data_IF_976299051556
#
_entry.id   IF_976299051556
#
_cell.length_a   1.000
_cell.length_b   1.000
_cell.length_c   1.000
_cell.angle_alpha   90.00
_cell.angle_beta   90.00
_cell.angle_gamma   90.00
#
_symmetry.space_group_name_H-M   'P 1'
#
loop_
_entity.id
_entity.type
_entity.pdbx_description
1 polymer ?
#
# COMPACT_ATOMS: atom_id res chain seq x y z
N UNK A 1 -45.87 -14.84 71.28
CA UNK A 1 -45.88 -15.63 70.00
C UNK A 1 -45.91 -14.30 68.99
N UNK A 2 -45.24 -13.58 68.74
CA UNK A 2 -44.16 -13.46 68.05
C UNK A 2 -44.52 -13.23 66.08
N UNK A 3 -44.08 -11.54 66.19
CA UNK A 3 -45.06 -11.07 64.87
C UNK A 3 -43.55 -11.39 63.77
N UNK A 4 -44.06 -11.85 62.81
CA UNK A 4 -43.43 -12.17 61.54
C UNK A 4 -42.45 -10.54 60.66
N UNK A 5 -41.56 -10.28 60.95
CA UNK A 5 -41.02 -9.51 59.38
C UNK A 5 -40.69 -9.65 58.72
N UNK A 6 -41.50 -9.30 57.34
CA UNK A 6 -41.02 -9.88 55.87
C UNK A 6 -40.09 -8.53 55.70
N UNK A 7 -39.09 -9.02 55.32
CA UNK A 7 -37.74 -7.94 54.69
C UNK A 7 -37.27 -8.56 52.99
N UNK A 8 -38.40 -7.75 52.18
CA UNK A 8 -38.58 -7.67 50.43
C UNK A 8 -36.70 -7.25 50.49
N UNK A 9 -36.13 -8.22 50.09
CA UNK A 9 -34.81 -8.29 49.44
C UNK A 9 -34.69 -7.64 47.92
N UNK A 10 -34.54 -6.81 47.43
CA UNK A 10 -34.42 -6.25 46.12
C UNK A 10 -33.20 -6.81 45.45
N UNK A 11 -32.99 -7.87 44.88
CA UNK A 11 -32.17 -7.64 44.12
C UNK A 11 -31.55 -7.16 43.01
N UNK A 12 -31.11 -5.73 43.08
CA UNK A 12 -30.52 -5.23 41.83
C UNK A 12 -29.89 -5.90 40.92
N UNK A 13 -30.31 -6.56 40.08
CA UNK A 13 -29.59 -7.58 38.56
C UNK A 13 -28.57 -6.33 37.91
N UNK A 14 -27.41 -6.05 38.31
CA UNK A 14 -26.22 -4.99 37.48
C UNK A 14 -26.50 -5.49 35.65
N UNK A 15 -26.85 -5.12 35.05
CA UNK A 15 -26.51 -5.63 33.47
C UNK A 15 -25.80 -4.96 33.27
N UNK A 16 -24.62 -5.65 33.34
CA UNK A 16 -23.17 -5.09 32.55
C UNK A 16 -23.17 -4.90 31.08
N UNK A 17 -23.58 -3.84 30.69
CA UNK A 17 -23.37 -3.68 29.31
C UNK A 17 -22.13 -3.48 28.74
N UNK A 18 -21.97 -4.37 27.93
CA UNK A 18 -20.59 -4.93 27.57
C UNK A 18 -20.60 -3.83 25.99
N UNK A 19 -19.82 -2.65 26.28
CA UNK A 19 -19.41 -2.10 25.03
C UNK A 19 -18.94 -2.82 24.17
N UNK A 20 -19.49 -3.71 23.49
CA UNK A 20 -18.77 -3.80 22.53
C UNK A 20 -18.17 -2.43 21.28
N UNK A 21 -16.79 -2.54 21.37
CA UNK A 21 -16.07 -1.79 20.36
C UNK A 21 -16.51 -2.48 19.27
N UNK A 22 -16.69 -1.19 18.16
CA UNK A 22 -17.04 -2.12 16.93
C UNK A 22 -15.94 -2.31 16.27
N UNK A 23 -15.84 -2.79 14.98
CA UNK A 23 -14.69 -3.30 13.71
C UNK A 23 -14.81 -1.67 13.62
N UNK A 24 -12.99 -1.20 13.65
CA UNK A 24 -12.28 -0.22 13.02
C UNK A 24 -13.16 0.18 11.82
N UNK A 25 -13.57 1.05 11.15
CA UNK A 25 -13.83 1.64 10.27
C UNK A 25 -12.92 2.34 9.49
N UNK A 26 -12.36 1.76 8.26
CA UNK A 26 -11.04 1.56 7.60
C UNK A 26 -11.19 3.43 6.62
N UNK A 27 -12.48 4.01 6.56
CA UNK A 27 -12.52 5.22 5.76
C UNK A 27 -12.63 6.27 7.13
N UNK A 28 -13.30 5.88 8.06
CA UNK A 28 -12.39 7.13 9.10
C UNK A 28 -11.58 6.91 9.60
N UNK A 29 -10.82 6.35 9.88
CA UNK A 29 -9.39 6.22 10.08
C UNK A 29 -8.33 6.80 8.50
N UNK A 30 -8.76 6.85 7.64
CA UNK A 30 -8.30 7.18 6.48
C UNK A 30 -8.53 8.63 6.46
N UNK A 31 -9.03 9.02 6.78
CA UNK A 31 -9.65 10.62 6.58
C UNK A 31 -9.80 11.29 7.91
N UNK A 32 -9.62 11.04 8.88
CA UNK A 32 -9.66 11.32 10.41
C UNK A 32 -8.54 10.99 11.81
N UNK A 33 -7.83 10.00 11.02
CA UNK A 33 -7.24 9.21 11.97
C UNK A 33 -8.03 8.70 12.53
N UNK A 34 -7.12 7.65 13.80
CA UNK A 34 -7.27 6.81 14.39
C UNK A 34 -8.37 7.58 16.28
N UNK A 35 -8.18 8.27 16.14
CA UNK A 35 -8.40 9.52 17.59
C UNK A 35 -7.68 8.93 18.66
N UNK A 36 -6.26 8.60 18.49
CA UNK A 36 -5.40 7.90 19.11
C UNK A 36 -3.78 8.45 18.96
N UNK A 37 -3.96 9.27 18.27
CA UNK A 37 -2.55 9.49 18.25
C UNK A 37 -1.76 9.56 16.73
N UNK A 38 -2.84 8.90 15.95
CA UNK A 38 -2.49 8.77 14.62
C UNK A 38 -3.53 9.51 13.77
N UNK A 39 -2.01 9.99 12.46
CA UNK A 39 -2.98 11.24 11.63
C UNK A 39 -3.59 10.69 10.78
N UNK A 40 -4.91 11.17 10.02
CA UNK A 40 -5.37 10.81 8.86
C UNK A 40 -4.54 10.77 7.54
N UNK A 41 -4.56 9.77 7.39
CA UNK A 41 -3.90 8.61 6.05
C UNK A 41 -3.65 9.78 4.80
N UNK A 42 -5.12 10.44 4.76
CA UNK A 42 -5.16 11.40 3.43
C UNK A 42 -4.35 12.34 3.77
N UNK A 43 -3.61 12.47 4.72
CA UNK A 43 -3.16 13.68 4.27
C UNK A 43 -1.14 13.67 3.52
N UNK A 44 -1.45 12.82 3.73
CA UNK A 44 0.12 12.31 2.58
C UNK A 44 -0.22 11.93 1.56
N UNK A 45 -1.44 10.71 1.83
CA UNK A 45 -1.61 9.29 0.70
C UNK A 45 -2.90 10.15 -0.55
N UNK A 46 -3.50 11.42 -0.59
CA UNK A 46 -4.44 12.18 -0.74
C UNK A 46 -6.01 11.04 -0.21
N UNK A 47 -7.35 12.30 -0.88
CA UNK A 47 -8.41 11.86 -0.62
C UNK A 47 -8.80 10.83 -0.58
N UNK A 48 -8.51 10.19 -2.57
CA UNK A 48 -8.68 8.65 -2.57
C UNK A 48 -7.80 7.73 -2.73
N UNK A 49 -6.66 8.39 -1.64
CA UNK A 49 -5.84 7.22 -1.98
C UNK A 49 -4.56 7.47 -3.13
N UNK A 50 -4.94 8.78 -3.59
CA UNK A 50 -4.23 8.84 -5.11
C UNK A 50 -2.65 8.97 -4.98
N UNK A 51 -2.02 9.27 -3.62
CA UNK A 51 -0.77 9.82 -3.89
C UNK A 51 -0.82 11.03 -3.68
N UNK A 52 0.73 11.16 -3.71
CA UNK A 52 1.29 12.75 -4.16
C UNK A 52 2.53 12.34 -4.80
N UNK A 53 2.49 12.83 -6.11
CA UNK A 53 3.51 11.91 -7.06
C UNK A 53 5.03 12.79 -6.70
N UNK A 54 4.41 13.86 -6.36
CA UNK A 54 5.82 15.38 -6.39
C UNK A 54 6.69 14.98 -4.96
N UNK A 55 5.86 14.62 -3.71
CA UNK A 55 6.24 14.14 -2.44
C UNK A 55 6.64 12.69 -2.43
N UNK A 56 6.48 11.98 -3.22
CA UNK A 56 6.95 10.42 -3.59
C UNK A 56 6.02 9.73 -2.43
N UNK A 57 5.07 10.23 -2.22
CA UNK A 57 3.87 9.25 -1.31
C UNK A 57 3.00 8.59 -2.09
N UNK A 58 3.13 6.92 -1.85
CA UNK A 58 2.53 6.29 -3.22
C UNK A 58 1.06 6.25 -3.23
N UNK A 59 0.53 6.22 -4.12
CA UNK A 59 -0.84 5.74 -4.27
C UNK A 59 -1.25 4.53 -3.33
N UNK A 60 -2.20 4.06 -2.99
CA UNK A 60 -2.92 3.16 -2.20
C UNK A 60 -4.25 2.52 -2.56
N UNK A 61 -4.88 3.15 -3.37
CA UNK A 61 -5.96 2.64 -3.92
C UNK A 61 -6.19 2.01 -4.84
N UNK A 62 -7.01 0.82 -4.77
CA UNK A 62 -6.48 -0.39 -5.65
C UNK A 62 -5.88 -1.35 -5.18
N UNK A 63 -4.68 -1.08 -4.73
CA UNK A 63 -3.64 -2.11 -4.50
C UNK A 63 -4.43 -3.48 -3.81
N UNK A 64 -3.66 -4.37 -3.85
CA UNK A 64 -4.06 -5.76 -2.98
C UNK A 64 -4.36 -5.31 -2.00
N UNK A 65 -5.20 -6.06 -0.96
CA UNK A 65 -5.22 -6.01 0.31
C UNK A 65 -4.20 -6.22 1.36
N UNK A 66 -4.08 -7.89 0.49
CA UNK A 66 -2.93 -8.31 1.39
C UNK A 66 -1.87 -8.02 1.10
N UNK A 67 -1.02 -7.13 0.28
CA UNK A 67 -0.10 -6.37 -0.06
C UNK A 67 -0.15 -5.22 0.56
N UNK A 68 -1.48 -4.69 1.32
CA UNK A 68 -1.39 -3.15 2.16
C UNK A 68 -1.22 -3.65 3.23
N UNK A 69 -2.00 -4.54 3.79
CA UNK A 69 -1.92 -5.32 5.34
C UNK A 69 -0.44 -5.47 5.06
N UNK A 70 0.29 -6.55 4.28
CA UNK A 70 1.54 -6.44 4.67
C UNK A 70 2.48 -5.33 5.04
N UNK A 71 2.47 -4.60 4.32
CA UNK A 71 3.30 -3.19 4.06
C UNK A 71 3.43 -2.34 5.21
N UNK A 72 1.59 -2.99 5.84
CA UNK A 72 1.63 -1.93 7.14
C UNK A 72 2.08 -2.70 8.79
N UNK A 73 2.02 -3.96 8.55
CA UNK A 73 2.48 -5.07 9.10
C UNK A 73 4.22 -4.64 9.28
N UNK A 74 4.72 -4.60 8.18
CA UNK A 74 6.34 -4.59 8.00
C UNK A 74 6.30 -3.33 8.61
N UNK A 75 5.98 -2.36 8.10
CA UNK A 75 6.04 -0.51 8.91
C UNK A 75 5.79 -0.96 10.24
N UNK A 76 4.62 -1.68 10.84
CA UNK A 76 4.82 -1.56 12.40
C UNK A 76 5.81 -1.99 13.32
N UNK A 77 6.61 -3.33 12.73
CA UNK A 77 6.96 -3.99 13.07
C UNK A 77 8.68 -3.61 13.00
N UNK A 78 8.91 -2.84 11.81
CA UNK A 78 10.44 -2.84 11.51
C UNK A 78 11.15 -2.75 10.50
N UNK A 79 10.43 -4.60 10.28
CA UNK A 79 11.48 -5.48 8.78
C UNK A 79 11.08 -4.17 7.55
N UNK A 80 10.31 -3.05 7.46
CA UNK A 80 10.40 -1.97 6.29
C UNK A 80 10.77 -0.91 7.48
N UNK A 81 11.74 -0.42 7.35
CA UNK A 81 11.81 1.15 7.71
C UNK A 81 11.64 2.45 6.98
N UNK A 82 10.85 3.47 7.26
CA UNK A 82 10.62 4.13 7.05
C UNK A 82 10.58 5.89 7.28
N UNK A 83 10.90 6.58 8.13
CA UNK A 83 11.24 7.51 9.01
C UNK A 83 9.35 8.20 9.00
N UNK A 84 8.87 8.21 8.08
CA UNK A 84 7.02 8.92 8.02
C UNK A 84 6.19 7.79 8.15
N UNK A 85 6.73 6.61 7.75
CA UNK A 85 5.78 5.68 8.11
C UNK A 85 5.29 4.91 9.40
N UNK A 86 6.58 4.63 9.92
CA UNK A 86 6.74 3.58 10.68
C UNK A 86 6.13 4.01 12.25
N UNK A 87 5.82 5.12 12.60
CA UNK A 87 5.50 6.17 13.49
C UNK A 87 3.73 5.49 13.74
N UNK A 88 3.58 5.98 11.93
CA UNK A 88 2.28 6.19 11.86
C UNK A 88 1.62 4.63 11.83
N UNK A 89 2.20 3.54 11.63
CA UNK A 89 1.90 1.85 11.54
C UNK A 89 2.18 1.21 12.68
N UNK A 90 2.81 1.69 13.50
CA UNK A 90 3.44 1.28 15.09
C UNK A 90 1.93 1.79 15.67
N UNK A 91 1.11 3.19 15.99
CA UNK A 91 0.54 3.38 16.21
C UNK A 91 -0.98 3.09 16.41
N UNK A 92 -1.33 1.70 15.23
CA UNK A 92 -2.25 1.44 14.81
C UNK A 92 -2.22 -0.44 15.25
N UNK A 93 -3.16 -0.22 15.98
CA UNK A 93 -3.73 -1.55 16.36
C UNK A 93 -4.26 -2.61 14.71
N UNK A 94 -3.88 -4.08 15.29
CA UNK A 94 -4.36 -5.17 14.03
C UNK A 94 -5.49 -4.95 13.20
N UNK A 95 -6.28 -4.33 13.93
CA UNK A 95 -7.75 -4.58 13.28
C UNK A 95 -8.09 -2.99 12.40
N UNK A 96 -7.26 -2.40 12.93
CA UNK A 96 -6.92 -0.91 12.49
C UNK A 96 -6.19 -1.03 11.14
N UNK A 97 -5.13 -1.56 11.06
CA UNK A 97 -3.85 -1.83 10.02
C UNK A 97 -4.87 -2.65 9.11
N UNK A 98 -6.19 -3.70 8.94
CA UNK A 98 -6.96 -4.54 8.05
C UNK A 98 -7.88 -3.47 7.80
N UNK A 99 -8.50 -3.40 8.22
CA UNK A 99 -9.96 -1.98 8.33
C UNK A 99 -8.84 -1.12 6.83
N UNK A 100 -7.82 -0.29 7.50
CA UNK A 100 -7.01 0.28 6.07
C UNK A 100 -7.02 -0.44 4.93
N UNK A 101 -6.62 -1.71 5.12
CA UNK A 101 -6.62 -2.27 4.07
C UNK A 101 -7.18 -3.11 3.05
N UNK A 102 -8.42 -3.17 3.24
CA UNK A 102 -9.82 -3.61 3.00
C UNK A 102 -10.32 -2.13 2.34
N UNK A 103 -10.32 -0.72 3.36
CA UNK A 103 -10.62 0.46 2.43
C UNK A 103 -9.89 0.78 0.90
N UNK A 104 -8.22 0.82 1.34
CA UNK A 104 -7.74 0.82 0.12
C UNK A 104 -7.95 0.19 -0.59
N UNK A 105 -8.09 -0.98 -0.78
CA UNK A 105 -8.20 -2.04 -2.00
C UNK A 105 -9.45 -1.64 -2.72
N UNK A 106 -10.54 -1.21 -1.90
CA UNK A 106 -12.22 -1.29 -2.50
C UNK A 106 -12.13 -0.15 -3.48
N UNK A 107 -10.97 1.40 -3.22
CA UNK A 107 -10.94 2.36 -3.92
C UNK A 107 -10.21 1.96 -5.12
N UNK A 108 -10.83 2.66 -6.18
CA UNK A 108 -11.08 2.58 -7.77
C UNK A 108 -9.60 3.42 -7.78
N UNK A 109 -8.60 2.77 -8.74
CA UNK A 109 -7.12 3.27 -9.27
C UNK A 109 -7.79 4.42 -9.91
N UNK A 110 -6.78 6.19 -9.33
CA UNK A 110 -7.07 7.24 -10.72
C UNK A 110 -6.67 6.94 -11.96
N UNK A 111 -7.71 7.01 -12.78
CA UNK A 111 -7.31 7.59 -14.39
C UNK A 111 -6.62 7.88 -14.57
N UNK A 112 -4.92 7.92 -15.26
CA UNK A 112 -4.18 8.75 -15.93
C UNK A 112 -4.15 8.56 -17.70
N UNK A 113 -4.43 9.93 -18.20
CA UNK A 113 -4.25 9.97 -19.49
C UNK A 113 -2.58 9.60 -20.08
N UNK A 114 -2.47 8.68 -21.14
CA UNK A 114 -0.99 8.73 -22.17
C UNK A 114 -0.39 10.11 -21.85
N UNK A 115 1.11 9.73 -21.44
CA UNK A 115 1.99 11.02 -21.28
C UNK A 115 1.66 11.32 -23.01
N UNK A 116 1.72 12.44 -22.93
CA UNK A 116 1.94 13.10 -24.29
C UNK A 116 3.20 13.57 -24.85
N UNK A 117 4.54 13.42 -24.01
CA UNK A 117 5.86 13.62 -23.74
C UNK A 117 6.43 12.47 -25.34
N UNK A 118 7.19 13.49 -25.81
CA UNK A 118 8.24 12.52 -26.78
C UNK A 118 9.06 11.19 -26.40
N UNK A 119 8.87 10.14 -26.82
CA UNK A 119 9.69 9.10 -26.79
C UNK A 119 11.44 9.16 -26.91
N UNK A 120 12.27 9.50 -26.19
CA UNK A 120 13.47 9.70 -25.75
C UNK A 120 14.16 8.11 -25.35
N UNK A 121 15.24 8.03 -25.32
CA UNK A 121 16.40 7.20 -25.37
C UNK A 121 15.74 5.96 -23.77
N UNK A 122 15.24 7.00 -22.96
CA UNK A 122 15.26 6.78 -21.47
C UNK A 122 13.46 6.50 -21.24
N UNK A 123 12.66 6.73 -22.10
CA UNK A 123 11.53 5.88 -22.22
C UNK A 123 11.89 4.46 -22.92
N UNK A 124 12.07 4.58 -23.85
CA UNK A 124 12.66 3.63 -24.76
C UNK A 124 13.49 2.52 -23.93
N UNK A 125 14.33 2.37 -23.17
CA UNK A 125 15.16 1.73 -22.02
C UNK A 125 14.19 1.52 -21.00
N UNK A 126 12.94 2.01 -20.36
CA UNK A 126 12.28 1.63 -19.53
C UNK A 126 11.45 0.76 -20.21
N UNK A 127 10.90 0.78 -21.37
CA UNK A 127 9.91 -0.14 -22.27
C UNK A 127 10.83 -1.57 -22.29
N UNK A 128 11.89 -1.57 -22.44
CA UNK A 128 12.55 -2.57 -22.92
C UNK A 128 12.80 -3.54 -21.81
N UNK A 129 13.42 -2.64 -20.21
CA UNK A 129 13.79 -3.15 -19.28
C UNK A 129 12.19 -4.00 -18.60
N UNK A 130 11.07 -2.98 -19.06
CA UNK A 130 10.02 -3.52 -18.26
C UNK A 130 9.41 -4.70 -18.84
N UNK A 131 9.56 -4.89 -20.33
CA UNK A 131 8.70 -5.86 -21.14
C UNK A 131 10.06 -7.24 -21.50
N UNK A 132 11.22 -6.85 -22.00
CA UNK A 132 11.91 -7.77 -21.96
C UNK A 132 13.56 -8.10 -20.98
N UNK A 133 13.24 -7.19 -20.09
CA UNK A 133 14.33 -7.33 -19.06
C UNK A 133 15.64 -7.36 -19.72
N UNK A 134 17.47 -7.92 -19.43
CA UNK A 134 18.37 -7.43 -20.15
C UNK A 134 18.74 -8.86 -19.36
N UNK A 135 19.34 -9.80 -20.86
CA UNK A 135 19.63 -11.21 -20.17
C UNK A 135 21.47 -11.29 -20.22
N UNK A 136 21.38 -10.30 -20.67
CA UNK A 136 23.12 -10.34 -21.06
C UNK A 136 23.66 -10.06 -19.74
N UNK A 137 22.79 -9.62 -18.51
CA UNK A 137 23.20 -9.39 -17.07
C UNK A 137 21.99 -10.11 -16.27
N UNK A 138 21.61 -11.45 -16.65
CA UNK A 138 20.42 -11.87 -15.98
C UNK A 138 19.23 -11.51 -15.27
N UNK A 139 18.85 -10.17 -15.89
CA UNK A 139 17.87 -9.09 -15.34
C UNK A 139 16.51 -9.38 -15.69
N UNK A 140 15.57 -10.40 -15.75
CA UNK A 140 14.10 -10.82 -15.97
C UNK A 140 13.18 -9.51 -16.41
N UNK A 141 12.90 -9.47 -17.44
CA UNK A 141 11.74 -8.18 -17.31
C UNK A 141 10.79 -8.22 -16.07
N UNK A 142 10.62 -7.11 -15.34
CA UNK A 142 9.37 -6.31 -14.68
C UNK A 142 8.17 -7.16 -14.70
N UNK A 143 7.56 -7.36 -15.96
CA UNK A 143 5.92 -7.56 -16.25
C UNK A 143 6.03 -9.22 -16.27
N UNK A 144 6.99 -10.17 -15.97
CA UNK A 144 7.66 -11.83 -16.05
C UNK A 144 6.79 -11.76 -14.57
N UNK A 145 6.96 -10.92 -13.70
CA UNK A 145 6.82 -11.34 -12.36
C UNK A 145 5.87 -10.00 -11.81
N UNK A 146 5.58 -8.68 -12.49
CA UNK A 146 4.27 -7.30 -12.23
C UNK A 146 3.36 -7.83 -13.30
N UNK A 147 3.26 -8.92 -13.79
CA UNK A 147 1.88 -9.05 -14.56
C UNK A 147 2.45 -7.92 -15.73
N UNK A 148 1.60 -8.16 -17.44
CA UNK A 148 1.76 -8.02 -18.15
C UNK A 148 0.84 -5.79 -18.00
N UNK A 149 2.07 -5.10 -18.04
CA UNK A 149 2.15 -3.66 -18.53
C UNK A 149 1.68 -3.33 -16.88
N UNK A 150 2.30 -3.99 -16.26
CA UNK A 150 2.83 -3.77 -14.83
C UNK A 150 1.41 -4.04 -14.08
N UNK A 151 0.40 -4.67 -13.88
CA UNK A 151 -1.18 -4.29 -13.35
C UNK A 151 -0.84 -5.29 -12.22
N UNK A 152 0.49 -5.96 -11.90
CA UNK A 152 0.51 -7.07 -10.66
C UNK A 152 -0.33 -8.56 -10.76
N UNK A 153 0.06 -9.10 -9.88
CA UNK A 153 -0.22 -10.57 -10.12
C UNK A 153 -0.25 -11.13 -7.96
N UNK A 154 -1.79 -11.29 -8.44
CA UNK A 154 -1.72 -11.85 -6.92
C UNK A 154 -1.60 -10.80 -5.49
N UNK A 155 -1.51 -11.43 -4.78
CA UNK A 155 -1.01 -10.98 -3.42
C UNK A 155 0.32 -10.16 -3.25
N UNK A 156 1.52 -10.75 -3.97
CA UNK A 156 2.71 -10.70 -3.73
C UNK A 156 3.77 -10.01 -4.74
N UNK A 157 2.79 -10.02 -6.08
CA UNK A 157 4.00 -8.99 -6.90
C UNK A 157 2.89 -7.55 -6.61
N UNK A 158 2.83 -6.28 -6.08
CA UNK A 158 2.31 -4.78 -6.39
C UNK A 158 1.98 -5.06 -7.56
N UNK A 159 1.16 -3.89 -8.38
CA UNK A 159 0.95 -3.06 -9.61
C UNK A 159 1.68 -2.21 -9.36
N UNK A 160 2.45 -2.17 -10.52
CA UNK A 160 3.98 -1.19 -10.93
C UNK A 160 3.18 0.31 -11.07
N UNK A 161 2.02 -0.05 -12.60
CA UNK A 161 1.48 0.81 -12.99
C UNK A 161 0.41 1.56 -12.18
N UNK A 162 0.33 3.61 -12.37
CA UNK A 162 -0.21 4.30 -12.08
C UNK A 162 1.08 4.67 -10.85
N UNK A 163 1.45 4.18 -10.54
CA UNK A 163 2.55 4.59 -8.82
C UNK A 163 3.01 5.75 -9.43
N UNK A 164 3.64 6.77 -8.69
CA UNK A 164 4.19 7.69 -8.67
C UNK A 164 6.09 7.41 -9.25
N UNK A 165 6.60 7.83 -10.46
CA UNK A 165 8.22 7.73 -11.00
C UNK A 165 8.69 7.78 -9.52
N UNK A 166 8.41 8.88 -8.77
CA UNK A 166 9.87 9.43 -7.31
C UNK A 166 9.91 8.10 -6.48
N UNK A 167 8.35 7.89 -6.06
CA UNK A 167 7.93 6.44 -5.64
C UNK A 167 8.64 5.21 -5.57
N UNK A 168 8.57 4.83 -7.16
CA UNK A 168 9.49 3.89 -7.68
C UNK A 168 10.98 3.81 -7.61
N UNK A 169 11.27 4.97 -7.89
CA UNK A 169 12.74 5.19 -8.11
C UNK A 169 13.11 4.76 -6.27
N UNK A 170 12.66 5.83 -5.98
CA UNK A 170 12.94 5.38 -4.30
C UNK A 170 12.91 3.81 -3.59
N UNK A 171 11.90 3.35 -4.06
CA UNK A 171 11.95 1.99 -3.67
C UNK A 171 12.96 1.34 -3.97
N UNK A 172 13.45 1.17 -5.49
CA UNK A 172 13.80 0.40 -6.43
C UNK A 172 15.55 0.79 -6.00
N UNK A 173 15.94 1.72 -5.08
CA UNK A 173 17.30 2.34 -4.62
C UNK A 173 17.27 1.74 -3.12
N UNK A 174 15.97 2.07 -2.81
CA UNK A 174 15.81 0.92 -0.81
C UNK A 174 16.23 -0.16 -1.01
N UNK A 175 15.52 -1.39 -2.39
CA UNK A 175 16.30 -2.17 -2.42
C UNK A 175 17.79 -2.77 -2.81
N UNK A 176 18.22 -2.12 -3.65
CA UNK A 176 19.42 -1.47 -4.13
C UNK A 176 20.48 -1.58 -2.84
N UNK A 177 20.68 -0.96 -2.25
CA UNK A 177 21.11 -0.03 -0.94
C UNK A 177 20.93 -1.36 0.10
N UNK A 178 20.17 -2.16 0.16
CA UNK A 178 19.64 -2.82 1.31
C UNK A 178 18.95 -2.63 2.51
N UNK A 179 18.06 -0.77 2.46
CA UNK A 179 17.29 -0.24 3.51
C UNK A 179 16.39 -0.99 3.45
N UNK A 180 15.56 -1.65 1.97
CA UNK A 180 14.54 -2.23 2.12
C UNK A 180 14.86 -3.90 1.68
N UNK A 181 14.08 -4.41 2.74
CA UNK A 181 14.41 -6.02 2.59
C UNK A 181 13.64 -7.27 2.90
N UNK A 182 12.00 -6.16 3.31
CA UNK A 182 11.01 -7.19 3.41
C UNK A 182 10.30 -7.77 2.14
N UNK A 183 11.47 -8.23 0.92
CA UNK A 183 10.76 -9.46 0.23
C UNK A 183 10.75 -10.37 0.27
N UNK A 184 9.98 -11.28 -0.26
CA UNK A 184 10.58 -12.91 0.11
C UNK A 184 11.73 -13.18 -0.92
N UNK A 185 12.46 -14.37 -0.58
CA UNK A 185 13.67 -15.00 -1.04
C UNK A 185 14.76 -13.72 -1.96
N UNK A 186 14.77 -12.05 -1.32
CA UNK A 186 15.47 -11.39 -1.66
C UNK A 186 15.06 -10.83 -3.59
N UNK A 187 14.01 -11.58 -3.68
CA UNK A 187 13.80 -10.85 -5.43
C UNK A 187 14.05 -10.00 -5.90
N UNK A 188 13.73 -8.79 -5.45
CA UNK A 188 13.58 -7.69 -6.02
C UNK A 188 15.06 -6.80 -5.43
N UNK A 189 15.40 -7.64 -4.08
CA UNK A 189 17.00 -7.16 -4.03
C UNK A 189 17.88 -7.80 -5.05
N UNK A 190 17.96 -8.61 -5.44
CA UNK A 190 18.50 -9.72 -6.72
C UNK A 190 18.31 -8.60 -7.92
N UNK A 191 16.95 -8.38 -8.27
CA UNK A 191 16.58 -7.86 -9.22
C UNK A 191 17.48 -6.39 -9.30
N UNK A 192 17.72 -5.62 -8.62
CA UNK A 192 17.72 -4.04 -8.36
C UNK A 192 19.64 -3.92 -8.07
N UNK A 193 20.12 -5.19 -7.68
CA UNK A 193 21.46 -5.12 -7.69
C UNK A 193 22.23 -5.13 -9.14
N UNK A 194 21.44 -5.25 -10.24
CA UNK A 194 21.60 -6.00 -11.73
C UNK A 194 21.26 -4.11 -12.67
N UNK A 195 20.60 -3.23 -11.62
CA UNK A 195 19.89 -2.39 -12.12
C UNK A 195 21.19 -1.20 -12.42
N UNK A 196 21.85 0.19 -13.33
CA UNK A 196 21.93 1.24 -12.87
C UNK A 196 21.02 2.28 -12.53
N UNK A 197 21.46 3.22 -11.79
CA UNK A 197 20.71 4.45 -11.80
C UNK A 197 19.60 5.24 -12.93
N UNK A 198 20.55 5.44 -14.07
CA UNK A 198 19.79 5.63 -15.33
C UNK A 198 18.60 4.57 -15.36
N UNK A 199 18.76 3.01 -15.50
CA UNK A 199 17.80 1.90 -15.07
C UNK A 199 16.73 2.45 -14.31
N UNK A 200 16.93 2.40 -13.18
CA UNK A 200 16.32 3.12 -12.52
C UNK A 200 15.32 3.74 -12.95
N UNK A 201 15.41 5.18 -13.20
CA UNK A 201 15.20 6.48 -13.60
C UNK A 201 14.08 5.91 -14.72
N UNK A 202 14.91 5.20 -15.91
CA UNK A 202 14.21 4.88 -16.92
C UNK A 202 12.90 3.69 -16.52
N UNK A 203 12.73 2.75 -15.72
CA UNK A 203 11.57 2.17 -15.44
C UNK A 203 10.77 3.19 -14.34
N UNK A 204 11.35 3.97 -13.46
CA UNK A 204 10.47 4.37 -12.98
C UNK A 204 9.12 5.32 -13.16
N UNK A 205 9.62 6.20 -14.45
CA UNK A 205 9.36 6.64 -15.10
C UNK A 205 8.23 6.08 -16.17
N UNK A 206 8.66 5.57 -16.92
CA UNK A 206 8.13 4.24 -17.80
C UNK A 206 6.57 3.74 -17.28
N UNK A 207 6.90 3.24 -16.26
CA UNK A 207 5.80 2.47 -15.31
C UNK A 207 4.70 4.34 -14.97
N UNK A 208 4.82 5.49 -14.57
CA UNK A 208 4.15 6.19 -14.23
C UNK A 208 4.04 7.01 -15.07
N UNK A 209 4.04 6.84 -16.28
CA UNK A 209 3.70 7.42 -18.12
C UNK A 209 3.13 6.25 -18.47
N UNK A 210 2.78 5.41 -18.30
CA UNK A 210 1.48 4.50 -18.44
C UNK A 210 0.23 4.92 -18.23
N UNK A 211 -0.71 4.46 -19.10
CA UNK A 211 -2.72 5.00 -18.57
C UNK A 211 -2.55 3.87 -18.16
N UNK A 212 -3.52 4.61 -17.06
CA UNK A 212 -4.60 3.80 -16.56
C UNK A 212 -5.47 4.02 -16.62
N UNK A 213 -6.20 2.44 -17.48
CA UNK A 213 -7.79 2.95 -18.47
C UNK A 213 -8.68 1.97 -16.69
N UNK A 214 -8.91 2.75 -15.82
CA UNK A 214 -10.33 1.82 -14.76
C UNK A 214 -10.88 1.13 -15.31
N UNK A 215 -10.57 -0.39 -15.04
CA UNK A 215 -11.28 -1.54 -15.15
C UNK A 215 -12.90 -1.24 -15.19
N UNK A 216 -13.13 -1.30 -16.43
CA UNK A 216 -14.66 -1.84 -16.59
C UNK A 216 -15.50 -2.33 -15.03
N UNK A 217 -16.24 -1.22 -14.75
CA UNK A 217 -17.17 -2.02 -13.42
C UNK A 217 -17.29 -3.35 -13.44
N UNK A 218 -16.71 -4.27 -12.84
CA UNK A 218 -17.62 -5.76 -12.34
C UNK A 218 -19.09 -5.55 -12.50
N UNK A 219 -19.47 -5.62 -13.61
CA UNK A 219 -21.23 -5.54 -13.41
C UNK A 219 -21.24 -7.24 -12.58
N UNK A 220 -22.15 -7.49 -11.94
CA UNK A 220 -22.90 -7.92 -10.56
C UNK A 220 -22.71 -9.55 -11.44
#
# INVERSE_FOLDING_TARGET
MSMYRITLIVLAVLYAHGVLAGTPDGSTIAHQGNGHGVAPCMACHGVNGEGQSAAGFPRLAGLPQAYLRKQLDDFANGTRVNATMQPVASGLSDAERDALAVYYSALPIPASAPSSAPVDDGARTGQVLATRGRWSTSLPACEQCHGPGGIGVGDHFPPLLGQSAVYLSNQLHAWQQGSRHNDPLQLMQSVTSKLSDADITAISTWYAAQPVVPAQEKQP
#
